data_IF_873050779275
#
_entry.id   IF_873050779275
#
_cell.length_a   1.000
_cell.length_b   1.000
_cell.length_c   1.000
_cell.angle_alpha   90.00
_cell.angle_beta   90.00
_cell.angle_gamma   90.00
#
_symmetry.space_group_name_H-M   'P 1'
#
loop_
_entity.id
_entity.type
_entity.pdbx_description
1 polymer ?
#
# COMPACT_ATOMS: atom_id res chain seq x y z
N UNK A 1 21.20 13.36 4.26
CA UNK A 1 20.05 14.28 4.19
C UNK A 1 18.76 13.81 4.57
N UNK A 2 17.96 14.02 5.07
CA UNK A 2 16.45 13.49 5.66
C UNK A 2 15.86 13.07 4.14
N UNK A 3 15.26 11.90 4.53
CA UNK A 3 14.75 11.10 3.60
C UNK A 3 13.19 10.64 4.02
N UNK A 4 12.64 9.98 3.24
CA UNK A 4 11.54 9.29 3.83
C UNK A 4 11.08 8.05 3.62
N UNK A 5 10.71 6.92 4.27
CA UNK A 5 10.48 5.67 3.33
C UNK A 5 8.67 5.06 4.16
N UNK A 6 8.56 4.92 3.09
CA UNK A 6 6.90 4.26 2.97
C UNK A 6 6.97 2.76 3.07
N UNK A 7 6.34 2.32 4.62
CA UNK A 7 6.26 0.73 4.74
C UNK A 7 4.54 0.20 4.49
N UNK A 8 4.59 -0.58 3.15
CA UNK A 8 3.18 -0.61 3.75
C UNK A 8 2.52 -1.96 4.06
N UNK A 9 1.80 -2.08 4.56
CA UNK A 9 1.25 -3.45 5.65
C UNK A 9 0.11 -3.85 5.37
N UNK A 10 0.10 -5.24 4.62
CA UNK A 10 -1.07 -6.01 4.40
C UNK A 10 -1.80 -6.79 5.46
N UNK A 11 -3.38 -7.31 4.97
CA UNK A 11 -4.27 -7.53 6.08
C UNK A 11 -3.23 -8.99 6.23
N UNK A 12 -2.98 -9.58 5.26
CA UNK A 12 -1.84 -11.04 5.67
C UNK A 12 -0.62 -10.89 6.27
N UNK A 13 -0.32 -9.84 6.87
CA UNK A 13 0.89 -9.80 7.70
C UNK A 13 2.12 -9.69 6.43
N UNK A 14 1.89 -9.54 4.99
CA UNK A 14 3.09 -9.08 4.47
C UNK A 14 3.29 -7.35 4.68
N UNK A 15 4.41 -6.88 4.45
CA UNK A 15 5.16 -5.48 4.57
C UNK A 15 6.03 -5.53 3.83
N UNK A 16 5.74 -4.08 2.58
CA UNK A 16 6.24 -3.64 1.95
C UNK A 16 7.14 -2.20 1.86
N UNK A 17 8.28 -2.20 2.07
CA UNK A 17 9.23 -1.15 1.93
C UNK A 17 9.24 -0.59 0.60
N UNK A 18 8.59 0.73 0.10
CA UNK A 18 8.69 1.55 -0.76
C UNK A 18 9.87 2.44 -0.90
N UNK A 19 9.83 2.82 -1.77
CA UNK A 19 11.32 3.94 -2.09
C UNK A 19 11.55 4.52 -1.14
N UNK A 20 12.49 5.70 -1.09
CA UNK A 20 12.92 7.02 -0.29
C UNK A 20 12.90 7.93 -1.45
N UNK A 21 12.01 8.53 -0.54
CA UNK A 21 11.76 10.20 -1.09
C UNK A 21 12.02 11.12 -0.51
N UNK A 22 12.04 12.25 -0.96
CA UNK A 22 13.07 13.45 -0.32
C UNK A 22 12.02 14.34 0.28
N UNK A 23 10.47 14.13 0.44
CA UNK A 23 9.46 15.13 1.10
C UNK A 23 8.79 13.59 1.54
N UNK A 24 8.11 14.17 2.84
CA UNK A 24 7.17 13.95 3.19
C UNK A 24 5.77 13.35 2.36
N UNK A 25 5.43 14.53 1.38
CA UNK A 25 4.15 14.77 0.52
C UNK A 25 4.18 14.01 -0.27
N UNK A 26 5.56 13.61 -0.93
CA UNK A 26 5.91 12.58 -2.21
C UNK A 26 5.58 11.10 -1.75
N UNK A 27 6.34 10.70 -0.55
CA UNK A 27 6.24 9.89 0.82
C UNK A 27 4.35 9.01 0.78
N UNK A 28 3.97 10.31 1.02
CA UNK A 28 1.99 10.37 1.00
C UNK A 28 1.36 9.56 0.05
N UNK A 29 1.80 10.44 -1.23
CA UNK A 29 1.14 10.20 -2.08
C UNK A 29 1.42 8.74 -3.16
N UNK A 30 2.67 8.33 -2.60
CA UNK A 30 3.29 7.34 -3.55
C UNK A 30 2.33 5.87 -2.34
N UNK A 31 2.11 6.31 -1.04
CA UNK A 31 1.28 5.40 -0.26
C UNK A 31 -0.04 5.44 -0.76
N UNK A 32 -0.77 6.36 -0.82
CA UNK A 32 -2.34 6.57 -1.34
C UNK A 32 -2.28 5.66 -2.91
N UNK A 33 -1.53 6.15 -4.06
CA UNK A 33 -1.41 5.23 -4.56
C UNK A 33 -1.08 3.72 -5.17
N UNK A 34 -0.39 3.36 -4.00
CA UNK A 34 -0.27 1.87 -3.92
C UNK A 34 -1.35 1.56 -2.77
N UNK A 35 -2.11 1.97 -2.01
CA UNK A 35 -3.68 1.76 -1.99
C UNK A 35 -4.70 1.48 -2.61
N UNK A 36 -4.60 2.59 -3.77
CA UNK A 36 -5.11 2.75 -5.17
C UNK A 36 -5.12 1.34 -5.49
N UNK A 37 -4.07 1.22 -6.06
CA UNK A 37 -3.56 -0.24 -6.90
C UNK A 37 -4.03 -1.24 -6.06
N UNK A 38 -3.61 -1.35 -5.18
CA UNK A 38 -4.24 -2.30 -4.11
C UNK A 38 -5.52 -2.88 -4.25
N UNK A 39 -6.42 -2.34 -4.14
CA UNK A 39 -7.96 -1.83 -3.96
C UNK A 39 -8.30 -2.44 -5.53
N UNK A 40 -7.86 -1.91 -6.49
CA UNK A 40 -8.43 -2.34 -8.50
C UNK A 40 -7.25 -3.20 -8.52
N UNK A 41 -6.79 -3.68 -8.36
CA UNK A 41 -5.93 -4.64 -8.39
C UNK A 41 -6.93 -6.08 -7.71
N UNK A 42 -7.09 -5.91 -6.52
CA UNK A 42 -8.38 -6.81 -6.30
C UNK A 42 -9.45 -6.99 -6.57
N UNK A 43 -9.91 -5.74 -7.10
CA UNK A 43 -10.99 -5.58 -8.00
C UNK A 43 -10.78 -6.49 -9.29
N UNK A 44 -9.70 -6.40 -9.62
CA UNK A 44 -9.89 -7.20 -11.33
C UNK A 44 -9.46 -8.28 -11.80
N UNK A 45 -8.85 -8.84 -9.94
CA UNK A 45 -8.71 -10.40 -9.47
C UNK A 45 -9.87 -11.08 -9.74
N UNK A 46 -10.62 -10.62 -9.10
CA UNK A 46 -12.17 -10.75 -8.27
C UNK A 46 -13.13 -11.28 -9.71
N UNK A 47 -12.47 -9.95 -10.92
CA UNK A 47 -13.45 -10.18 -11.96
C UNK A 47 -12.97 -11.36 -12.81
N UNK A 48 -12.04 -11.98 -12.61
CA UNK A 48 -11.32 -12.73 -13.45
C UNK A 48 -11.64 -14.13 -12.90
N UNK A 49 -12.16 -14.35 -11.62
CA UNK A 49 -13.03 -16.17 -11.15
C UNK A 49 -13.99 -15.31 -10.19
N UNK A 50 -15.23 -14.61 -10.79
CA UNK A 50 -16.21 -14.54 -10.39
C UNK A 50 -16.78 -15.80 -9.18
N UNK A 51 -16.72 -15.93 -7.99
CA UNK A 51 -17.29 -16.91 -7.06
C UNK A 51 -16.03 -17.37 -5.91
N UNK A 52 -15.15 -17.44 -5.97
CA UNK A 52 -14.01 -17.66 -5.14
C UNK A 52 -13.27 -17.11 -4.49
N UNK A 53 -13.41 -15.35 -4.92
CA UNK A 53 -12.95 -14.40 -3.26
C UNK A 53 -14.40 -13.57 -3.06
N UNK A 54 -14.62 -13.79 -2.07
CA UNK A 54 -15.61 -12.77 -0.87
C UNK A 54 -14.57 -11.38 -1.44
N UNK A 55 -16.04 -10.36 -1.60
CA UNK A 55 -15.39 -9.14 -1.51
C UNK A 55 -14.90 -8.56 -0.16
N UNK A 56 -14.22 -9.17 0.76
CA UNK A 56 -13.79 -8.98 2.14
C UNK A 56 -13.82 -7.61 2.28
N UNK A 57 -14.53 -6.83 3.13
CA UNK A 57 -14.30 -5.58 3.26
C UNK A 57 -12.94 -5.56 3.78
N UNK A 58 -12.17 -7.06 3.59
CA UNK A 58 -10.26 -6.49 4.45
C UNK A 58 -9.95 -6.04 2.96
N UNK A 59 -10.24 -5.99 1.86
CA UNK A 59 -9.67 -5.29 0.60
C UNK A 59 -9.53 -3.70 1.29
N UNK A 60 -10.18 -3.34 2.11
CA UNK A 60 -10.04 -2.17 2.98
C UNK A 60 -8.69 -1.81 3.78
N UNK A 61 -8.10 -3.33 4.85
CA UNK A 61 -7.52 -3.11 5.51
C UNK A 61 -6.09 -3.23 5.15
N UNK A 62 -5.93 -2.07 4.26
CA UNK A 62 -4.19 -2.46 4.14
C UNK A 62 -3.72 -0.83 4.78
N UNK A 63 -2.76 -0.74 5.40
CA UNK A 63 -2.30 0.34 6.10
C UNK A 63 -0.81 0.61 5.64
N UNK A 64 -0.07 1.79 6.49
CA UNK A 64 0.62 2.25 5.80
C UNK A 64 1.57 3.47 6.91
N UNK A 65 2.56 3.01 7.13
CA UNK A 65 3.82 3.97 7.41
C UNK A 65 4.45 4.88 7.10
N UNK A 66 5.09 6.03 7.57
CA UNK A 66 6.07 6.75 7.30
C UNK A 66 7.02 7.01 7.93
N UNK A 67 8.48 6.65 8.54
CA UNK A 67 9.30 7.00 8.54
C UNK A 67 10.52 7.48 8.47
N UNK A 68 11.26 8.66 8.91
CA UNK A 68 11.85 9.70 8.72
C UNK A 68 13.73 8.55 8.78
N UNK A 69 14.63 8.63 7.80
CA UNK A 69 15.59 8.00 7.62
C UNK A 69 16.77 9.36 7.25
N UNK A 70 17.64 9.36 8.31
CA UNK A 70 18.68 10.32 7.56
C UNK A 70 20.02 9.78 7.22
N UNK A 71 20.43 9.45 6.25
CA UNK A 71 20.81 9.17 5.30
C UNK A 71 22.69 9.85 6.04
#
# INVERSE_FOLDING_TARGET
>A
MMKYQVTMCYPDGDVECGELFDTMSEAESFAQYQISCYRTGGEVLHMSSPGDYPLSSDADNIDYSISEIEE
#
